data_IF_482809617196
#
_entry.id   IF_482809617196
#
_cell.length_a   1.000
_cell.length_b   1.000
_cell.length_c   1.000
_cell.angle_alpha   90.00
_cell.angle_beta   90.00
_cell.angle_gamma   90.00
#
_symmetry.space_group_name_H-M   'P 1'
#
loop_
_entity.id
_entity.type
_entity.pdbx_description
1 polymer ?
#
# COMPACT_ATOMS: atom_id res chain seq x y z
N UNK A 1 0.19 1.09 -22.46
CA UNK A 1 -0.80 0.68 -21.17
C UNK A 1 -2.14 0.59 -20.95
N UNK A 2 -2.54 2.29 -21.62
CA UNK A 2 -4.11 2.34 -21.21
C UNK A 2 -5.18 1.46 -22.14
N UNK A 3 -4.46 0.79 -22.98
CA UNK A 3 -5.51 -0.27 -23.86
C UNK A 3 -5.84 -1.39 -23.62
N UNK A 4 -4.69 -2.03 -22.30
CA UNK A 4 -5.15 -2.79 -21.58
C UNK A 4 -6.16 -3.12 -20.79
N UNK A 5 -7.58 -2.88 -21.10
CA UNK A 5 -8.59 -2.55 -19.78
C UNK A 5 -9.47 -3.64 -19.43
N UNK A 6 -8.84 -5.03 -20.02
CA UNK A 6 -9.25 -6.18 -19.68
C UNK A 6 -8.53 -7.13 -18.61
N UNK A 7 -7.33 -6.57 -18.79
CA UNK A 7 -5.99 -7.11 -17.18
C UNK A 7 -6.67 -6.89 -15.68
N UNK A 8 -6.14 -7.89 -15.25
CA UNK A 8 -6.84 -8.62 -14.28
C UNK A 8 -5.66 -8.15 -12.93
N UNK A 9 -4.29 -8.82 -13.46
CA UNK A 9 -2.78 -8.63 -12.65
C UNK A 9 -2.07 -7.74 -13.55
N UNK A 10 -1.31 -6.70 -13.01
CA UNK A 10 -0.16 -5.99 -13.56
C UNK A 10 0.80 -6.25 -12.88
N UNK A 11 2.51 -6.45 -13.42
CA UNK A 11 3.81 -6.05 -12.36
C UNK A 11 4.36 -5.32 -13.44
N UNK A 12 4.80 -4.13 -12.71
CA UNK A 12 5.86 -2.97 -13.62
C UNK A 12 6.75 -3.16 -12.61
N UNK A 13 8.20 -3.36 -13.12
CA UNK A 13 9.75 -3.30 -12.23
C UNK A 13 10.58 -2.57 -13.47
N UNK A 14 11.23 -1.51 -12.42
CA UNK A 14 12.04 -0.65 -13.25
C UNK A 14 11.53 0.78 -13.69
N UNK A 15 10.14 0.95 -12.83
CA UNK A 15 9.41 2.61 -13.04
C UNK A 15 10.68 3.29 -12.37
N UNK A 16 10.72 4.24 -13.26
CA UNK A 16 10.76 5.51 -12.78
C UNK A 16 10.09 6.86 -12.65
N UNK A 17 10.22 7.78 -11.73
CA UNK A 17 9.20 8.95 -10.90
C UNK A 17 8.95 9.61 -12.23
N UNK A 18 9.74 9.89 -13.04
CA UNK A 18 8.90 10.15 -14.71
C UNK A 18 8.15 9.86 -15.52
N UNK A 19 7.96 8.39 -15.27
CA UNK A 19 7.09 7.55 -15.43
C UNK A 19 5.36 7.36 -15.10
N UNK A 20 5.56 7.97 -13.40
CA UNK A 20 4.36 7.54 -13.02
C UNK A 20 3.27 8.11 -13.62
N UNK A 21 3.40 9.50 -14.30
CA UNK A 21 2.13 10.33 -14.32
C UNK A 21 1.37 9.35 -15.49
N UNK A 22 2.15 9.01 -16.74
CA UNK A 22 1.24 8.43 -18.24
C UNK A 22 0.98 7.00 -17.23
N UNK A 23 2.13 6.46 -16.14
CA UNK A 23 1.14 5.10 -16.06
C UNK A 23 0.10 5.27 -14.38
N UNK A 24 0.10 5.74 -14.23
CA UNK A 24 -1.09 6.52 -13.06
C UNK A 24 -2.49 6.47 -14.23
N UNK A 25 -2.31 7.80 -15.61
CA UNK A 25 -3.28 7.61 -16.40
C UNK A 25 -3.94 5.83 -17.06
N UNK A 26 -2.76 5.03 -17.30
CA UNK A 26 -3.03 4.03 -18.37
C UNK A 26 -3.72 3.34 -17.01
N UNK A 27 -3.24 3.11 -15.78
CA UNK A 27 -4.12 2.39 -14.60
C UNK A 27 -5.79 2.70 -14.40
N UNK A 28 -5.89 4.22 -14.62
CA UNK A 28 -7.33 4.23 -14.32
C UNK A 28 -7.86 3.52 -15.06
N UNK A 29 -7.99 3.87 -16.13
CA UNK A 29 -8.24 2.99 -17.44
C UNK A 29 -8.47 1.21 -17.37
N UNK A 30 -7.92 0.85 -16.57
CA UNK A 30 -8.03 -0.99 -16.19
C UNK A 30 -8.91 -0.64 -15.39
N UNK A 31 -10.43 -0.64 -14.96
CA UNK A 31 -11.40 -1.29 -14.25
C UNK A 31 -11.28 -2.50 -13.55
N UNK A 32 -10.75 -3.92 -14.12
CA UNK A 32 -10.77 -5.38 -13.96
C UNK A 32 -9.57 -5.16 -13.28
N UNK A 33 -8.53 -4.42 -13.19
CA UNK A 33 -7.51 -4.67 -12.31
C UNK A 33 -7.80 -5.43 -10.79
N UNK A 34 -7.34 -6.16 -10.27
CA UNK A 34 -7.61 -7.04 -9.04
C UNK A 34 -5.98 -7.00 -8.54
N UNK A 35 -4.65 -7.09 -9.17
CA UNK A 35 -3.22 -6.92 -8.83
C UNK A 35 -2.86 -6.26 -9.61
N UNK A 36 -1.88 -5.62 -8.43
CA UNK A 36 -1.05 -4.34 -9.06
C UNK A 36 0.37 -4.38 -8.46
N UNK A 37 1.51 -4.64 -8.98
CA UNK A 37 2.66 -4.45 -8.28
C UNK A 37 3.29 -3.58 -9.22
N UNK A 38 4.23 -2.52 -8.60
CA UNK A 38 4.65 -1.33 -9.10
C UNK A 38 6.47 -1.46 -8.13
N UNK A 39 7.22 -1.76 -8.87
CA UNK A 39 8.69 -1.49 -8.26
C UNK A 39 9.69 -0.74 -9.42
N UNK A 40 9.99 0.11 -8.36
CA UNK A 40 10.85 1.35 -9.13
C UNK A 40 11.91 0.70 -9.65
N UNK A 41 12.84 1.90 -10.07
CA UNK A 41 14.12 1.29 -10.53
C UNK A 41 15.10 0.74 -10.26
N UNK A 42 15.47 1.74 -8.87
CA UNK A 42 16.27 1.88 -7.64
C UNK A 42 15.55 1.69 -6.05
N UNK A 43 16.27 1.78 -5.00
CA UNK A 43 15.73 1.90 -3.43
C UNK A 43 15.29 3.27 -3.54
N UNK A 44 16.57 4.30 -4.39
CA UNK A 44 16.28 5.72 -4.11
C UNK A 44 14.96 6.92 -4.50
N UNK A 45 14.98 5.76 -5.76
CA UNK A 45 13.98 6.62 -6.75
C UNK A 45 12.26 6.38 -6.16
N UNK A 46 12.03 7.69 -6.36
CA UNK A 46 10.38 8.09 -5.50
C UNK A 46 9.71 8.12 -6.84
N UNK A 47 8.38 7.66 -6.84
CA UNK A 47 7.36 6.88 -7.28
C UNK A 47 6.55 8.19 -6.76
N UNK A 48 5.63 9.13 -7.49
CA UNK A 48 4.61 9.89 -7.49
C UNK A 48 3.24 9.12 -8.30
N UNK A 49 2.79 8.21 -7.24
CA UNK A 49 1.84 7.58 -7.59
C UNK A 49 0.26 8.17 -6.84
N UNK A 50 0.42 9.64 -6.50
CA UNK A 50 -1.07 9.87 -6.34
C UNK A 50 -2.14 10.44 -6.80
N UNK A 51 -1.93 10.49 -8.36
CA UNK A 51 -2.33 10.52 -9.18
C UNK A 51 -3.80 9.06 -9.54
N UNK A 52 -3.25 7.94 -8.82
CA UNK A 52 -3.92 7.22 -8.63
C UNK A 52 -4.99 6.97 -7.31
N UNK A 53 -5.35 7.96 -6.65
CA UNK A 53 -5.92 8.27 -5.53
C UNK A 53 -7.33 8.58 -6.54
N UNK A 54 -8.64 7.60 -6.39
CA UNK A 54 -8.71 6.78 -5.91
C UNK A 54 -8.45 5.52 -6.27
N UNK A 55 -7.96 4.50 -5.79
CA UNK A 55 -7.69 3.50 -6.07
C UNK A 55 -8.41 2.53 -7.12
N UNK A 56 -7.86 2.04 -8.54
CA UNK A 56 -8.88 0.82 -8.97
C UNK A 56 -9.96 0.17 -8.24
N UNK A 57 -11.25 0.33 -8.63
CA UNK A 57 -12.24 -0.31 -7.74
C UNK A 57 -12.17 -1.72 -7.65
N UNK A 58 -11.56 -2.16 -8.36
CA UNK A 58 -11.28 -4.15 -8.25
C UNK A 58 -9.97 -4.25 -7.56
N UNK A 59 -9.45 -3.68 -7.19
CA UNK A 59 -8.36 -3.53 -6.60
C UNK A 59 -8.16 -4.34 -5.54
N UNK A 60 -7.55 -5.65 -5.19
CA UNK A 60 -7.87 -7.08 -4.10
C UNK A 60 -6.03 -6.64 -3.82
N UNK A 61 -5.27 -6.45 -4.65
CA UNK A 61 -3.83 -7.44 -3.84
C UNK A 61 -3.09 -5.50 -4.65
N UNK A 62 -2.03 -4.46 -3.65
CA UNK A 62 -1.63 -3.48 -4.07
C UNK A 62 0.24 -4.23 -3.35
N UNK A 63 1.37 -3.75 -4.40
CA UNK A 63 2.57 -3.88 -3.77
C UNK A 63 3.12 -3.43 -4.35
N UNK A 64 4.41 -2.54 -3.77
CA UNK A 64 4.55 -1.11 -3.94
C UNK A 64 6.48 -1.28 -3.42
N UNK A 65 7.19 -1.08 -4.50
CA UNK A 65 8.21 -1.72 -4.32
C UNK A 65 9.26 -0.34 -4.82
N UNK A 66 9.80 0.48 -3.75
CA UNK A 66 10.70 1.78 -4.19
C UNK A 66 9.86 2.67 -3.09
N UNK A 67 10.09 4.45 -2.71
CA UNK A 67 10.17 5.24 -2.48
C UNK A 67 8.87 5.83 -2.67
N UNK A 68 8.19 6.27 -2.03
CA UNK A 68 6.48 6.96 -2.01
C UNK A 68 6.67 8.53 -2.16
N UNK A 69 6.09 9.65 -3.11
CA UNK A 69 5.91 10.37 -2.46
C UNK A 69 4.28 10.94 -1.58
N UNK A 70 4.29 11.58 -0.84
CA UNK A 70 3.13 11.54 -0.60
C UNK A 70 2.30 10.26 0.36
N UNK A 71 3.08 8.96 0.18
CA UNK A 71 2.22 7.50 0.76
C UNK A 71 0.86 7.63 1.55
N UNK A 72 1.00 8.75 3.11
CA UNK A 72 -0.36 8.73 3.16
C UNK A 72 -1.68 8.93 2.52
N UNK A 73 -1.38 9.45 1.34
CA UNK A 73 -2.21 9.82 0.35
C UNK A 73 -2.87 8.83 -0.22
N UNK A 74 -2.07 8.12 -0.77
CA UNK A 74 -1.89 6.94 -1.43
C UNK A 74 -2.45 5.70 -0.82
N UNK A 75 -1.71 5.01 0.04
CA UNK A 75 -1.98 4.32 1.40
C UNK A 75 -3.44 4.78 1.79
N UNK A 76 -3.77 5.79 1.95
CA UNK A 76 -4.96 5.86 2.96
C UNK A 76 -6.00 6.03 1.53
N UNK A 77 -6.46 5.77 0.33
CA UNK A 77 -6.83 6.21 -1.05
C UNK A 77 -8.10 5.49 -0.82
N UNK A 78 -8.46 4.84 0.59
CA UNK A 78 -9.68 4.07 0.72
C UNK A 78 -10.98 5.07 0.26
N UNK A 79 -12.02 4.52 -0.43
CA UNK A 79 -13.25 5.37 -0.79
C UNK A 79 -14.02 5.75 0.12
N UNK A 80 -14.40 7.51 -0.37
CA UNK A 80 -14.78 8.36 0.79
C UNK A 80 -15.97 8.14 1.04
N UNK A 81 -16.86 7.07 0.38
CA UNK A 81 -18.21 6.85 0.34
C UNK A 81 -18.66 5.93 0.63
N UNK A 82 -18.10 5.51 2.00
CA UNK A 82 -18.56 4.69 2.77
C UNK A 82 -18.79 2.95 1.76
N UNK A 83 -18.59 2.76 0.62
CA UNK A 83 -18.39 1.51 -0.07
C UNK A 83 -16.86 0.53 0.50
N UNK A 84 -16.92 -0.81 0.74
CA UNK A 84 -15.87 -1.34 1.27
C UNK A 84 -15.22 -1.47 -0.08
N UNK A 85 -13.58 -0.75 -0.13
CA UNK A 85 -12.92 -1.10 -0.95
C UNK A 85 -12.87 -2.63 -0.94
N UNK A 86 -12.00 -3.65 -1.89
CA UNK A 86 -11.95 -5.44 -2.28
C UNK A 86 -10.51 -5.30 -1.50
N UNK A 87 -9.88 -3.80 -0.97
CA UNK A 87 -8.03 -3.93 -0.70
C UNK A 87 -7.93 -5.09 0.45
N UNK A 88 -7.56 -6.29 0.10
CA UNK A 88 -7.25 -7.16 1.21
C UNK A 88 -5.91 -7.75 1.11
N UNK A 89 -4.88 -7.22 0.89
CA UNK A 89 -3.24 -7.04 0.63
C UNK A 89 -2.42 -6.41 0.24
N UNK A 90 -2.01 -5.39 1.14
CA UNK A 90 -0.89 -4.74 1.15
C UNK A 90 0.53 -4.95 1.22
N UNK A 91 1.74 -4.90 0.31
CA UNK A 91 3.00 -4.72 0.68
C UNK A 91 3.82 -4.07 -0.07
N UNK A 92 4.37 -3.67 0.97
CA UNK A 92 5.60 -2.36 0.87
C UNK A 92 7.03 -2.53 0.72
N UNK A 93 7.75 -2.75 -0.14
CA UNK A 93 8.92 -2.92 0.08
C UNK A 93 10.03 -1.57 -0.65
N UNK A 94 10.90 -1.74 0.54
CA UNK A 94 11.98 -0.22 0.06
C UNK A 94 11.30 1.14 0.29
N UNK A 95 10.08 1.41 0.66
CA UNK A 95 9.24 2.50 0.50
C UNK A 95 9.92 3.64 1.98
N UNK A 96 10.54 3.49 2.70
CA UNK A 96 11.34 4.12 4.05
C UNK A 96 10.32 5.34 4.38
N UNK A 97 9.73 5.25 4.91
CA UNK A 97 8.36 6.21 5.03
C UNK A 97 8.50 6.60 6.99
N UNK A 98 8.54 7.76 6.70
CA UNK A 98 9.48 8.41 8.12
C UNK A 98 8.18 8.20 8.94
N UNK A 99 6.90 8.88 8.89
CA UNK A 99 5.82 8.65 9.40
C UNK A 99 4.87 6.91 8.98
N UNK A 100 4.63 7.17 10.39
CA UNK A 100 4.02 5.40 10.51
C UNK A 100 2.75 5.28 9.66
N UNK A 101 3.37 4.71 8.46
CA UNK A 101 2.07 3.87 7.58
C UNK A 101 0.84 2.88 8.25
N UNK A 102 0.86 2.71 9.46
CA UNK A 102 -0.19 1.84 9.61
C UNK A 102 -1.45 3.11 10.09
N UNK A 103 -1.26 4.59 10.32
CA UNK A 103 -2.71 5.44 10.14
C UNK A 103 -3.06 5.32 9.16
N UNK A 104 -3.02 5.93 7.79
CA UNK A 104 -3.33 5.40 6.23
C UNK A 104 -3.69 4.36 6.10
N UNK A 105 -3.02 2.92 6.77
CA UNK A 105 -3.53 1.50 6.13
C UNK A 105 -4.66 0.99 7.03
N UNK A 106 -5.21 1.96 8.19
CA UNK A 106 -6.01 1.38 9.40
C UNK A 106 -7.31 1.52 8.40
N UNK A 107 -7.59 2.64 7.32
CA UNK A 107 -9.03 2.55 6.70
C UNK A 107 -9.20 1.89 6.11
N UNK A 108 -8.57 0.56 5.64
CA UNK A 108 -8.79 -0.79 4.62
C UNK A 108 -9.07 -1.63 6.02
N UNK A 109 -10.46 -1.41 6.46
CA UNK A 109 -10.93 -2.63 7.05
C UNK A 109 -11.20 -4.25 6.57
N UNK A 110 -11.21 -4.45 5.42
CA UNK A 110 -10.85 -5.32 4.44
C UNK A 110 -9.49 -6.26 4.54
N UNK A 111 -8.63 -5.44 5.39
CA UNK A 111 -7.18 -5.67 4.98
C UNK A 111 -7.01 -7.00 5.69
N UNK A 112 -6.40 -7.93 4.61
CA UNK A 112 -5.96 -9.23 5.36
C UNK A 112 -4.32 -9.67 5.73
N UNK A 113 -4.07 -9.18 4.78
CA UNK A 113 -2.37 -9.31 4.66
C UNK A 113 -1.67 -7.76 4.78
N UNK A 114 -0.83 -7.70 5.18
CA UNK A 114 0.22 -6.87 5.96
C UNK A 114 1.40 -6.62 5.93
N UNK A 115 2.43 -6.38 4.93
CA UNK A 115 4.36 -6.93 4.62
C UNK A 115 4.52 -5.83 4.11
N UNK A 116 5.54 -5.32 5.43
CA UNK A 116 6.69 -4.05 5.44
C UNK A 116 7.79 -4.76 5.53
N UNK A 117 8.92 -4.55 4.53
CA UNK A 117 10.14 -4.81 4.15
C UNK A 117 10.50 -3.68 3.76
N UNK A 118 11.66 -3.04 4.74
CA UNK A 118 12.54 -1.94 4.84
C UNK A 118 11.42 -0.86 4.46
N UNK A 119 10.42 -0.58 4.72
CA UNK A 119 8.99 -0.13 4.53
C UNK A 119 9.33 1.68 5.40
N UNK A 120 9.78 1.26 6.51
CA UNK A 120 9.86 2.14 7.22
C UNK A 120 10.98 2.77 8.32
N UNK A 121 11.07 4.06 8.38
CA UNK A 121 12.67 4.46 8.71
C UNK A 121 12.57 4.69 10.48
N UNK A 122 11.66 5.12 10.92
CA UNK A 122 11.13 5.13 12.09
C UNK A 122 11.08 4.32 13.65
N UNK A 123 10.74 4.86 14.84
CA UNK A 123 11.67 3.57 15.73
C UNK A 123 10.31 3.29 16.31
N UNK A 124 9.11 3.47 16.21
CA UNK A 124 7.64 2.71 16.96
C UNK A 124 6.62 2.59 15.63
N UNK A 125 6.08 1.24 15.74
CA UNK A 125 4.75 1.54 15.35
C UNK A 125 3.85 1.63 16.24
N UNK A 126 2.22 2.00 16.11
CA UNK A 126 1.04 2.31 16.89
C UNK A 126 0.37 1.40 16.06
N UNK A 127 -0.02 0.53 16.83
CA UNK A 127 -1.67 -0.44 16.24
C UNK A 127 -2.51 0.26 17.36
N UNK A 128 -3.67 0.98 17.19
CA UNK A 128 -4.83 1.21 17.82
C UNK A 128 -5.88 0.50 17.99
N UNK A 129 -6.58 0.84 18.97
CA UNK A 129 -7.82 -0.45 19.23
C UNK A 129 -8.83 0.00 18.17
N UNK A 130 -9.28 -1.18 17.74
CA UNK A 130 -10.26 -1.37 16.43
C UNK A 130 -9.84 -1.21 14.53
N UNK A 131 -8.31 -1.13 14.60
CA UNK A 131 -7.64 -1.11 13.95
C UNK A 131 -7.09 -2.36 13.18
N UNK A 132 -7.59 -2.71 11.48
CA UNK A 132 -7.08 -4.35 10.94
C UNK A 132 -7.86 -5.37 11.64
N UNK A 133 -9.79 -4.47 11.59
CA UNK A 133 -10.16 -5.89 12.22
C UNK A 133 -9.82 -7.58 11.36
N UNK A 134 -9.96 -7.57 10.30
CA UNK A 134 -9.63 -8.77 9.73
C UNK A 134 -8.38 -9.30 9.05
N UNK A 135 -7.05 -8.86 9.86
CA UNK A 135 -5.82 -8.63 9.62
C UNK A 135 -5.14 -10.39 9.92
N UNK A 136 -5.03 -11.09 9.06
CA UNK A 136 -4.74 -12.94 9.20
C UNK A 136 -3.09 -12.63 8.98
N UNK A 137 -2.36 -11.89 8.97
CA UNK A 137 -0.86 -12.13 8.43
C UNK A 137 -0.33 -10.94 8.18
N UNK A 138 0.72 -10.88 9.29
CA UNK A 138 1.30 -9.34 9.60
C UNK A 138 2.91 -9.75 9.44
N UNK A 139 3.56 -9.39 8.29
CA UNK A 139 5.39 -9.60 7.77
C UNK A 139 5.57 -8.17 8.38
N UNK A 140 6.78 -8.01 9.46
CA UNK A 140 7.56 -6.83 9.56
C UNK A 140 9.09 -6.96 8.91
N UNK A 141 9.91 -6.76 8.19
CA UNK A 141 11.18 -7.35 8.35
C UNK A 141 12.03 -5.92 7.53
N UNK A 142 13.41 -6.23 8.22
CA UNK A 142 14.52 -5.41 7.57
C UNK A 142 14.00 -3.82 8.10
N UNK A 143 14.04 -3.37 8.96
CA UNK A 143 13.67 -2.29 9.90
C UNK A 143 14.32 -2.02 10.85
N UNK A 144 15.51 -1.74 10.70
CA UNK A 144 16.56 -1.89 11.90
C UNK A 144 16.68 -0.57 12.93
N UNK A 145 15.88 0.35 12.52
CA UNK A 145 15.51 1.65 13.55
C UNK A 145 14.45 1.30 14.48
N UNK A 146 13.39 0.45 13.89
CA UNK A 146 12.08 -0.09 14.41
C UNK A 146 12.10 -0.86 16.05
N UNK A 147 12.12 -0.29 17.22
CA UNK A 147 12.79 -0.69 18.33
C UNK A 147 11.63 -0.63 19.51
N UNK A 148 10.10 -0.27 18.80
CA UNK A 148 8.79 -0.37 19.55
C UNK A 148 7.78 -0.67 18.93
N UNK A 149 7.07 -1.74 19.32
CA UNK A 149 5.02 -2.38 18.42
C UNK A 149 4.61 -1.60 19.94
N UNK A 150 3.60 -0.76 19.86
CA UNK A 150 2.79 -0.46 21.12
C UNK A 150 1.42 -0.73 20.35
N UNK A 151 1.09 -1.67 20.69
CA UNK A 151 -0.12 -3.09 20.47
C UNK A 151 -1.28 -2.63 21.20
N UNK A 152 -2.56 -1.83 20.70
CA UNK A 152 -3.75 -1.48 22.15
C UNK A 152 -4.65 -2.54 22.00
N UNK A 153 -5.14 -2.91 23.10
CA UNK A 153 -6.01 -3.81 23.28
C UNK A 153 -7.10 -4.04 22.01
N UNK A 154 -7.85 -4.88 21.52
CA UNK A 154 -8.84 -4.49 20.66
C UNK A 154 -8.22 -4.51 19.33
N UNK A 155 -7.25 -4.56 19.02
CA UNK A 155 -6.48 -4.55 17.36
C UNK A 155 -6.30 -5.64 17.00
N UNK A 156 -5.90 -5.52 15.74
CA UNK A 156 -5.65 -6.70 14.93
C UNK A 156 -6.33 -8.53 15.25
N UNK A 157 -7.65 -7.98 15.62
CA UNK A 157 -8.74 -9.09 16.26
C UNK A 157 -8.53 -10.73 15.66
N UNK A 158 -7.88 -10.31 14.49
CA UNK A 158 -7.81 -11.75 13.14
C UNK A 158 -6.24 -12.12 12.82
N UNK A 159 -5.59 -11.77 14.07
CA UNK A 159 -4.24 -12.40 13.57
C UNK A 159 -4.21 -13.52 13.81
N UNK A 160 -3.30 -14.60 12.78
CA UNK A 160 -2.74 -15.66 13.03
C UNK A 160 -1.07 -16.01 13.39
#
# INVERSE_FOLDING_TARGET
>A
LGALRQIRSIRIWGVKGSYCECLCESLRKMEFLSNLSITASDEEEILHLNDLNPLPPNLETLSLGGRLAQADLLLGAATADGQNHPLCSVLLYWSQQEEDPLKSLSRWSNMTKLVLTRAYVGVQLVFLQGWFPSLKELSLRDMPHLTQLNIHQGTMTSLQ
#
